data_IF_201697904527
#
_entry.id   IF_201697904527
#
_cell.length_a   1.000
_cell.length_b   1.000
_cell.length_c   1.000
_cell.angle_alpha   90.00
_cell.angle_beta   90.00
_cell.angle_gamma   90.00
#
_symmetry.space_group_name_H-M   'P 1'
#
loop_
_entity.id
_entity.type
_entity.pdbx_description
1 polymer ?
#
# COMPACT_ATOMS: atom_id res chain seq x y z
N UNK A 1 -16.32 7.07 8.06
CA UNK A 1 -15.30 7.95 7.46
C UNK A 1 -14.96 9.14 8.23
N UNK A 2 -13.84 9.52 9.14
CA UNK A 2 -13.99 11.01 9.65
C UNK A 2 -13.00 11.91 8.93
N UNK A 3 -13.64 12.94 8.44
CA UNK A 3 -12.83 13.78 7.90
C UNK A 3 -11.53 14.84 8.24
N UNK A 4 -11.89 15.02 9.89
CA UNK A 4 -10.96 15.26 10.91
C UNK A 4 -9.39 14.16 10.63
N UNK A 5 -9.76 12.95 10.45
CA UNK A 5 -8.67 11.68 10.72
C UNK A 5 -7.83 12.28 8.79
N UNK A 6 -8.83 11.80 7.87
CA UNK A 6 -7.97 11.99 6.93
C UNK A 6 -6.98 13.61 6.71
N UNK A 7 -6.98 14.23 7.21
CA UNK A 7 -6.37 16.23 7.39
C UNK A 7 -5.41 16.07 7.78
N UNK A 8 -5.87 14.86 9.16
CA UNK A 8 -3.99 14.94 10.10
C UNK A 8 -3.45 13.68 9.13
N UNK A 9 -3.59 12.48 8.94
CA UNK A 9 -2.97 11.82 8.03
C UNK A 9 -2.37 12.23 6.98
N UNK A 10 -3.30 13.11 6.36
CA UNK A 10 -2.24 14.29 4.91
C UNK A 10 -1.39 14.94 5.98
N UNK A 11 -1.40 15.47 6.56
CA UNK A 11 -0.59 16.77 7.34
C UNK A 11 0.42 16.10 7.64
N UNK A 12 0.45 14.54 8.14
CA UNK A 12 1.35 13.84 8.98
C UNK A 12 2.82 13.41 7.39
N UNK A 13 2.12 13.14 6.42
CA UNK A 13 2.77 12.53 5.87
C UNK A 13 3.38 13.84 4.39
N UNK A 14 1.99 14.92 4.60
CA UNK A 14 2.60 16.08 3.30
C UNK A 14 2.06 15.40 2.22
N UNK A 15 0.80 14.91 2.39
CA UNK A 15 0.05 14.34 0.80
C UNK A 15 -0.90 14.83 0.90
N UNK A 16 -1.89 14.62 -0.38
CA UNK A 16 -3.12 14.72 -0.39
C UNK A 16 -3.32 13.22 -0.86
N UNK A 17 -4.55 12.37 -0.58
CA UNK A 17 -4.65 11.57 -0.89
C UNK A 17 -5.59 11.73 -2.50
N UNK A 18 -5.57 10.53 -3.43
CA UNK A 18 -6.34 10.60 -4.36
C UNK A 18 -7.90 10.40 -4.03
N UNK A 19 -8.70 11.75 -4.71
CA UNK A 19 -10.13 11.39 -4.71
C UNK A 19 -11.00 10.44 -4.97
N UNK A 20 -10.48 9.84 -6.05
CA UNK A 20 -10.81 7.98 -6.06
C UNK A 20 -10.32 7.39 -5.36
N UNK A 21 -9.77 7.50 -4.63
CA UNK A 21 -9.04 6.29 -3.35
C UNK A 21 -10.19 6.71 -2.11
N UNK A 22 -10.42 7.91 -1.54
CA UNK A 22 -11.39 8.21 -0.70
C UNK A 22 -12.89 7.76 -1.43
N UNK A 23 -13.33 8.27 -2.38
CA UNK A 23 -14.48 7.50 -2.76
C UNK A 23 -14.61 6.24 -2.64
N UNK A 24 -13.61 5.52 -3.32
CA UNK A 24 -14.00 3.82 -3.54
C UNK A 24 -13.52 3.64 -1.72
N UNK A 25 -12.91 3.93 -1.10
CA UNK A 25 -13.28 3.54 0.29
C UNK A 25 -14.30 3.42 1.00
N UNK A 26 -15.21 4.97 0.68
CA UNK A 26 -16.41 4.64 1.01
C UNK A 26 -17.27 3.99 0.45
N UNK A 27 -17.60 3.95 -0.67
CA UNK A 27 -18.35 2.85 -1.62
C UNK A 27 -18.14 1.57 -1.05
N UNK A 28 -16.65 0.67 -0.92
CA UNK A 28 -16.28 -0.49 -0.84
C UNK A 28 -17.09 -0.63 0.66
N UNK A 29 -17.11 0.26 1.70
CA UNK A 29 -17.50 -0.12 2.76
C UNK A 29 -17.06 -1.13 3.45
N UNK A 30 -15.48 -1.38 3.32
CA UNK A 30 -14.90 -2.53 3.81
C UNK A 30 -14.69 -4.18 3.10
N UNK A 31 -15.52 -3.92 2.34
CA UNK A 31 -15.63 -4.74 1.36
C UNK A 31 -13.73 -5.49 1.08
N UNK A 32 -14.02 -6.79 1.03
CA UNK A 32 -12.83 -6.85 0.43
C UNK A 32 -12.55 -7.70 -0.94
N UNK A 33 -11.45 -7.01 -1.47
CA UNK A 33 -11.52 -7.58 -3.29
C UNK A 33 -10.19 -9.05 -3.53
N UNK A 34 -10.26 -9.19 -4.98
CA UNK A 34 -9.57 -9.98 -5.14
C UNK A 34 -8.45 -9.12 -6.18
N UNK A 35 -7.11 -9.28 -6.18
CA UNK A 35 -6.30 -8.76 -7.27
C UNK A 35 -6.25 -9.82 -8.56
N UNK A 36 -6.43 -9.34 -9.77
CA UNK A 36 -6.19 -9.54 -10.87
C UNK A 36 -5.34 -9.08 -11.55
N UNK A 37 -3.90 -9.97 -12.03
CA UNK A 37 -2.83 -9.99 -12.88
C UNK A 37 -2.95 -10.59 -13.51
N UNK A 38 -2.99 -10.05 -15.48
CA UNK A 38 -3.26 -11.31 -16.58
C UNK A 38 -4.22 -12.11 -16.45
N UNK A 39 -5.32 -11.46 -15.98
CA UNK A 39 -6.99 -12.81 -16.07
C UNK A 39 -6.78 -14.29 -14.61
N UNK A 40 -5.60 -13.91 -14.20
CA UNK A 40 -5.25 -14.82 -12.97
C UNK A 40 -5.38 -13.72 -11.57
N UNK A 41 -6.08 -15.00 -10.36
CA UNK A 41 -6.42 -14.00 -9.14
C UNK A 41 -4.83 -14.13 -8.50
N UNK A 42 -3.70 -12.88 -8.18
CA UNK A 42 -2.73 -13.26 -7.43
C UNK A 42 -2.44 -12.70 -6.10
N UNK A 43 -3.23 -12.72 -5.81
CA UNK A 43 -3.99 -11.97 -4.25
C UNK A 43 -5.18 -12.17 -3.79
N UNK A 44 -5.25 -12.59 -2.69
CA UNK A 44 -7.01 -12.66 -2.09
C UNK A 44 -7.09 -11.95 -0.80
N UNK A 45 -8.25 -11.07 -0.87
CA UNK A 45 -9.24 -10.77 0.44
C UNK A 45 -8.01 -9.68 0.81
N UNK A 46 -7.79 -8.41 -0.56
CA UNK A 46 -7.41 -7.23 -0.21
C UNK A 46 -8.19 -6.44 0.74
N UNK A 47 -7.68 -6.05 1.84
CA UNK A 47 -8.25 -4.79 2.82
C UNK A 47 -8.13 -3.75 2.79
N UNK A 48 -8.75 -2.34 2.34
CA UNK A 48 -8.39 -1.33 2.43
C UNK A 48 -8.21 -0.73 3.92
N UNK A 49 -7.17 0.21 4.30
CA UNK A 49 -6.28 0.19 5.94
C UNK A 49 -7.31 1.63 6.16
N UNK A 50 -8.23 1.24 7.31
CA UNK A 50 -9.18 2.44 7.96
C UNK A 50 -8.38 3.66 7.95
N UNK A 51 -9.01 5.08 7.40
CA UNK A 51 -8.36 6.12 7.32
C UNK A 51 -9.17 6.48 9.05
N UNK A 52 -8.22 6.41 9.95
CA UNK A 52 -8.66 6.62 11.42
C UNK A 52 -7.33 7.00 12.39
N UNK A 53 -7.31 7.57 13.60
CA UNK A 53 -6.54 7.65 14.70
C UNK A 53 -4.92 6.94 14.34
N UNK A 54 -5.52 5.62 14.01
CA UNK A 54 -4.26 4.44 14.10
C UNK A 54 -3.85 4.53 12.95
N UNK A 55 -4.30 4.77 11.79
CA UNK A 55 -3.99 4.73 10.07
C UNK A 55 -1.60 4.75 10.82
N UNK A 56 -1.77 5.62 11.16
CA UNK A 56 -0.35 6.36 10.92
C UNK A 56 0.73 5.34 11.84
N UNK A 57 0.26 4.84 13.22
CA UNK A 57 0.63 3.85 13.74
C UNK A 57 0.84 2.49 13.36
N UNK A 58 -0.39 2.19 12.79
CA UNK A 58 -0.34 0.81 12.13
C UNK A 58 0.86 0.96 10.63
N UNK A 59 0.67 1.87 10.25
CA UNK A 59 1.26 1.33 9.08
C UNK A 59 2.53 1.73 9.22
N UNK A 60 3.49 2.38 10.58
CA UNK A 60 4.85 2.80 11.16
C UNK A 60 4.83 1.32 11.66
N UNK A 61 4.62 0.51 12.36
CA UNK A 61 4.44 -0.91 12.56
C UNK A 61 4.52 -1.95 11.77
N UNK A 62 4.07 -1.65 10.59
CA UNK A 62 3.62 -2.75 9.73
C UNK A 62 4.83 -2.33 8.64
N UNK A 63 4.88 -1.43 8.06
CA UNK A 63 6.08 -1.47 7.29
C UNK A 63 7.52 -0.12 6.91
N UNK A 64 7.44 0.33 8.26
CA UNK A 64 8.89 1.69 8.31
C UNK A 64 10.25 0.61 7.85
N UNK A 65 10.45 -0.16 8.77
CA UNK A 65 11.46 -1.17 8.67
C UNK A 65 11.85 -1.28 7.16
N UNK A 66 11.01 -1.76 6.29
CA UNK A 66 10.89 -2.77 4.47
C UNK A 66 10.68 -1.42 3.87
N UNK A 67 10.32 -0.11 4.13
CA UNK A 67 9.74 0.64 3.15
C UNK A 67 10.95 1.33 2.44
N UNK A 68 11.46 1.48 1.75
CA UNK A 68 12.00 2.61 0.91
C UNK A 68 12.37 4.07 1.15
N UNK A 69 11.02 4.21 1.33
CA UNK A 69 10.61 5.70 1.32
C UNK A 69 9.42 5.71 2.34
N UNK A 70 9.15 6.05 3.80
CA UNK A 70 8.33 5.94 4.76
C UNK A 70 7.34 6.97 4.50
N UNK A 71 7.85 8.04 3.99
CA UNK A 71 7.57 9.33 3.80
C UNK A 71 6.55 9.47 2.74
N UNK A 72 6.59 8.97 1.54
CA UNK A 72 6.69 9.28 0.56
C UNK A 72 5.68 8.11 0.00
N UNK A 73 5.78 6.73 0.14
CA UNK A 73 5.33 5.59 -0.02
C UNK A 73 4.23 5.07 1.01
N UNK A 74 3.37 5.29 1.08
CA UNK A 74 1.85 5.47 2.04
C UNK A 74 1.14 3.95 2.24
N UNK A 75 1.47 2.75 2.92
CA UNK A 75 0.40 1.92 2.93
C UNK A 75 -1.02 2.29 2.77
N UNK A 76 -2.00 1.68 1.95
CA UNK A 76 -3.13 1.85 2.07
C UNK A 76 -4.32 0.58 1.96
N UNK A 77 -3.52 -0.24 1.54
CA UNK A 77 -4.29 -1.82 1.69
C UNK A 77 -3.15 -2.89 1.39
N UNK A 78 -3.78 -4.29 2.50
CA UNK A 78 -2.73 -5.04 2.92
C UNK A 78 -4.03 -6.76 2.24
N UNK A 79 -3.01 -7.45 1.73
CA UNK A 79 -3.36 -9.38 0.93
C UNK A 79 -4.15 -9.35 2.39
N UNK A 80 -4.87 -10.07 2.86
CA UNK A 80 -4.95 -11.43 4.00
C UNK A 80 -4.19 -12.83 3.85
N UNK A 81 -4.51 -12.59 2.53
CA UNK A 81 -3.73 -13.97 2.02
C UNK A 81 -2.42 -14.56 2.29
N UNK A 82 -1.63 -13.27 1.73
CA UNK A 82 -0.15 -13.19 1.56
C UNK A 82 0.49 -12.79 2.50
N UNK A 83 0.53 -11.51 3.06
CA UNK A 83 0.11 -10.56 4.24
C UNK A 83 0.98 -9.26 3.42
N UNK A 84 1.00 -9.07 2.04
CA UNK A 84 1.43 -8.22 0.75
C UNK A 84 0.79 -6.57 1.31
N UNK A 85 1.61 -5.70 1.11
CA UNK A 85 1.12 -4.35 1.15
C UNK A 85 1.21 -3.72 -0.18
N UNK A 86 -0.21 -3.10 -0.44
CA UNK A 86 -0.21 -2.24 -1.37
C UNK A 86 0.06 -0.68 -1.06
N UNK A 87 0.94 0.00 -1.40
CA UNK A 87 0.85 1.32 -1.41
C UNK A 87 0.86 2.58 -2.19
N UNK A 88 0.88 3.79 -1.56
CA UNK A 88 0.58 4.29 -3.02
C UNK A 88 2.41 5.26 -3.13
N UNK A 89 2.88 5.64 -4.09
CA UNK A 89 3.62 6.34 -4.53
C UNK A 89 3.68 7.80 -4.98
N UNK A 90 3.81 8.62 -3.95
CA UNK A 90 4.35 9.97 -4.14
C UNK A 90 5.67 10.66 -4.43
N UNK A 91 6.20 9.51 -5.06
CA UNK A 91 8.10 10.28 -5.14
C UNK A 91 7.98 11.02 -6.37
N UNK A 92 7.21 10.72 -7.38
CA UNK A 92 6.65 11.23 -8.80
C UNK A 92 6.43 12.32 -9.38
N UNK A 93 4.57 11.74 -8.37
CA UNK A 93 3.26 12.76 -8.69
C UNK A 93 2.53 12.49 -7.59
N UNK A 94 2.18 13.70 -6.54
CA UNK A 94 1.87 13.85 -5.40
C UNK A 94 0.27 14.27 -5.70
N UNK A 95 -0.37 14.71 -7.29
CA UNK A 95 -2.02 14.29 -7.07
C UNK A 95 -2.42 13.10 -7.72
N UNK A 96 -1.66 12.39 -8.81
CA UNK A 96 -1.63 10.55 -9.28
C UNK A 96 -0.53 9.94 -8.48
N UNK A 97 -0.45 9.62 -7.39
CA UNK A 97 0.51 8.71 -7.22
C UNK A 97 0.20 6.84 -7.99
N UNK A 98 1.54 6.60 -7.96
CA UNK A 98 1.48 5.17 -8.29
C UNK A 98 1.16 4.28 -8.01
N UNK A 99 0.82 2.86 -7.95
CA UNK A 99 0.62 1.77 -6.58
C UNK A 99 1.78 0.90 -6.75
N UNK A 100 1.96 0.40 -5.62
CA UNK A 100 3.20 -0.49 -5.75
C UNK A 100 2.66 -1.80 -4.95
N UNK A 101 3.58 -2.91 -4.51
CA UNK A 101 3.25 -3.63 -4.35
C UNK A 101 4.63 -4.23 -3.31
N UNK A 102 4.59 -4.39 -2.12
CA UNK A 102 5.31 -4.78 -1.33
C UNK A 102 5.15 -6.53 -0.87
N UNK A 103 6.26 -6.96 -1.21
CA UNK A 103 6.07 -8.97 -0.86
C UNK A 103 6.50 -8.75 0.29
N UNK A 104 5.55 -8.99 1.72
CA UNK A 104 5.42 -9.95 3.01
C UNK A 104 6.57 -10.47 3.29
N UNK A 105 6.94 -11.56 2.22
CA UNK A 105 7.83 -12.61 2.55
C UNK A 105 9.23 -12.43 2.48
N UNK A 106 9.43 -11.77 1.21
CA UNK A 106 10.72 -11.40 0.80
C UNK A 106 11.03 -9.80 1.01
N UNK A 107 10.78 -9.16 1.58
CA UNK A 107 10.82 -7.59 2.06
C UNK A 107 11.88 -7.74 2.98
N UNK A 108 13.44 -7.27 2.61
CA UNK A 108 14.33 -7.28 3.46
C UNK A 108 13.75 -5.64 4.23
N UNK A 109 14.60 -6.14 5.72
CA UNK A 109 14.48 -5.29 6.89
C UNK A 109 15.78 -4.04 5.78
N UNK A 110 15.50 -3.24 6.42
CA UNK A 110 16.46 -1.59 6.53
C UNK A 110 18.16 -1.64 7.27
N UNK A 111 17.58 -3.05 8.84
CA UNK A 111 18.85 -2.78 9.60
C UNK A 111 19.63 -3.94 8.43
N UNK A 112 19.29 -4.97 8.06
CA UNK A 112 19.78 -6.22 7.15
C UNK A 112 20.08 -5.50 5.55
N UNK A 113 19.87 -4.59 4.63
CA UNK A 113 20.23 -4.04 3.77
C UNK A 113 21.29 -2.95 4.18
N UNK A 114 21.08 -2.32 5.46
CA UNK A 114 22.94 -1.55 6.08
C UNK A 114 23.73 -2.35 6.09
N UNK A 115 23.40 -3.80 7.06
CA UNK A 115 24.46 -5.11 7.22
C UNK A 115 24.87 -5.38 6.28
N UNK A 116 24.19 -5.63 4.79
CA UNK A 116 24.81 -6.29 3.27
C UNK A 116 25.19 -5.42 2.33
N UNK A 117 25.09 -4.17 3.29
CA UNK A 117 25.83 -2.81 1.90
C UNK A 117 27.22 -2.32 2.54
N UNK A 118 28.01 -2.14 1.41
CA UNK A 118 29.36 -0.68 1.91
C UNK A 118 29.07 0.00 2.15
N UNK A 119 27.84 0.82 1.41
CA UNK A 119 27.44 2.25 1.36
C UNK A 119 25.83 1.98 1.38
N UNK A 120 25.84 3.33 1.84
CA UNK A 120 24.34 3.81 2.42
C UNK A 120 23.10 3.70 1.03
N UNK A 121 23.84 3.89 -0.37
CA UNK A 121 23.53 4.13 -1.77
C UNK A 121 22.85 2.88 -1.84
N UNK A 122 23.85 1.36 -1.42
CA UNK A 122 23.61 0.30 -1.83
C UNK A 122 22.73 -0.21 -0.68
N UNK A 123 22.66 0.14 0.34
CA UNK A 123 21.84 -0.59 1.31
C UNK A 123 20.04 0.35 0.88
N UNK A 124 20.21 1.65 0.35
CA UNK A 124 18.85 2.37 -0.72
C UNK A 124 18.59 1.05 -1.65
N UNK A 125 19.75 1.14 -2.63
CA UNK A 125 18.73 0.09 -3.42
C UNK A 125 18.38 -1.14 -3.44
N UNK A 126 18.65 -2.03 -1.74
CA UNK A 126 18.40 -3.18 -1.72
C UNK A 126 16.59 -2.84 -1.22
N UNK A 127 16.66 -2.07 -0.79
CA UNK A 127 15.41 -1.31 0.02
C UNK A 127 14.45 -1.01 -1.29
N UNK A 128 14.98 -0.55 -2.23
CA UNK A 128 13.86 -0.46 -3.19
C UNK A 128 13.99 -1.19 -4.02
N UNK A 129 14.31 -2.66 -3.90
CA UNK A 129 13.85 -4.24 -4.34
C UNK A 129 12.56 -4.48 -3.32
N UNK A 130 12.16 -3.93 -2.64
CA UNK A 130 11.30 -4.41 -1.56
C UNK A 130 9.93 -4.35 -2.00
N UNK A 131 9.72 -2.95 -3.35
CA UNK A 131 8.50 -2.69 -3.55
C UNK A 131 8.44 -3.20 -5.30
N UNK A 132 7.57 -3.20 -5.65
CA UNK A 132 7.00 -3.33 -7.32
C UNK A 132 6.38 -2.67 -7.78
N UNK A 133 6.05 -1.96 -9.15
CA UNK A 133 5.21 -1.48 -9.12
C UNK A 133 3.95 -2.15 -9.97
N UNK A 134 2.67 -2.13 -9.68
CA UNK A 134 1.47 -2.64 -10.29
C UNK A 134 0.78 -2.07 -10.88
N UNK A 135 0.60 -0.27 -10.64
CA UNK A 135 -0.18 0.05 -11.48
C UNK A 135 0.52 1.70 -11.55
N UNK A 136 0.25 2.45 -12.41
CA UNK A 136 0.52 3.93 -12.65
C UNK A 136 -0.60 4.93 -12.14
N UNK A 137 -1.49 4.76 -11.78
CA UNK A 137 -2.60 5.34 -10.71
C UNK A 137 -3.18 4.30 -9.68
N UNK A 138 -4.46 4.95 -8.85
CA UNK A 138 -5.32 4.34 -8.50
C UNK A 138 -6.31 3.95 -9.27
N UNK A 139 -6.63 4.69 -10.33
CA UNK A 139 -8.04 4.17 -11.26
C UNK A 139 -7.46 2.87 -11.99
N UNK A 140 -6.57 3.17 -12.60
CA UNK A 140 -5.79 1.65 -13.20
C UNK A 140 -5.63 0.41 -12.07
N UNK A 141 -5.52 0.89 -10.67
CA UNK A 141 -5.52 -0.17 -10.00
C UNK A 141 -6.57 -1.25 -9.75
N UNK A 142 -7.89 0.04 -9.83
CA UNK A 142 -9.02 -0.58 -8.91
C UNK A 142 -9.53 -1.18 -10.20
N UNK A 143 -9.24 -1.19 -11.17
CA UNK A 143 -10.02 -1.96 -12.56
C UNK A 143 -9.09 -3.35 -12.37
N UNK A 144 -7.82 -3.76 -12.10
CA UNK A 144 -7.62 -5.01 -11.49
C UNK A 144 -8.23 -6.01 -10.39
N UNK A 145 -9.16 -5.01 -9.29
CA UNK A 145 -9.79 -5.31 -8.47
C UNK A 145 -10.90 -6.33 -8.44
N UNK A 146 -11.03 -7.58 -7.99
CA UNK A 146 -12.21 -8.04 -7.93
C UNK A 146 -13.30 -8.07 -7.11
N UNK A 147 -14.29 -7.68 -6.92
CA UNK A 147 -15.37 -7.88 -5.58
C UNK A 147 -15.38 -8.98 -4.73
N UNK A 148 -14.81 -9.39 -3.94
CA UNK A 148 -15.19 -10.38 -3.36
C UNK A 148 -16.52 -10.74 -2.61
N UNK A 149 -17.14 -11.96 -3.18
CA UNK A 149 -19.08 -11.95 -2.98
C UNK A 149 -18.59 -13.02 -1.21
N UNK A 150 -19.47 -12.19 -0.64
CA UNK A 150 -19.50 -13.47 0.80
C UNK A 150 -20.10 -14.75 0.30
N UNK A 151 -19.77 -15.25 -1.08
CA UNK A 151 -20.35 -16.61 -1.30
C UNK A 151 -19.44 -17.32 -1.29
N UNK A 152 -18.72 -17.92 -1.00
CA UNK A 152 -18.04 -18.81 -0.72
C UNK A 152 -17.44 -19.85 0.70
N UNK A 153 -18.55 -20.29 1.97
CA UNK A 153 -17.94 -21.13 2.62
C UNK A 153 -19.08 -22.67 1.72
N UNK A 154 -18.43 -23.15 1.15
CA UNK A 154 -19.03 -24.48 0.85
C UNK A 154 -17.73 -25.87 1.55
#
# INVERSE_FOLDING_TARGET
>A
MNKLNIDNIQKYYGIVFPHEYVEFQQESGGQAFDMIENGEIIDWEIRFSALDDQFIANNINLVDDVNPDPRRIIPFAWSVSSGNNYLLDYRTNSESPGVLVMDHEEAMVREDAESESETSEEAQQLLEENVREIATNFNIFITCLKARSSDSVE
#
